data_IF_429227842514
#
_entry.id   IF_429227842514
#
_cell.length_a   1.000
_cell.length_b   1.000
_cell.length_c   1.000
_cell.angle_alpha   90.00
_cell.angle_beta   90.00
_cell.angle_gamma   90.00
#
_symmetry.space_group_name_H-M   'P 1'
#
loop_
_entity.id
_entity.type
_entity.pdbx_description
1 polymer ?
#
# COMPACT_ATOMS: atom_id res chain seq x y z
N UNK A 1 -19.54 5.14 -18.37
CA UNK A 1 -19.03 6.22 -19.84
C UNK A 1 -18.03 5.86 -20.38
N UNK A 2 -16.59 5.94 -19.04
CA UNK A 2 -15.35 5.70 -20.00
C UNK A 2 -15.32 4.25 -20.66
N UNK A 3 -15.23 3.20 -20.13
CA UNK A 3 -15.38 1.89 -20.74
C UNK A 3 -16.38 1.59 -21.41
N UNK A 4 -17.54 2.27 -21.57
CA UNK A 4 -18.37 1.94 -22.63
C UNK A 4 -18.28 2.39 -23.98
N UNK A 5 -17.45 3.21 -23.90
CA UNK A 5 -16.92 4.41 -25.00
C UNK A 5 -15.33 3.50 -25.95
N UNK A 6 -14.92 2.86 -25.17
CA UNK A 6 -13.53 2.37 -25.12
C UNK A 6 -13.30 0.89 -24.28
N UNK A 7 -13.89 -0.28 -24.41
CA UNK A 7 -13.30 -1.32 -23.99
C UNK A 7 -12.16 -2.15 -23.72
N UNK A 8 -11.23 -1.79 -24.91
CA UNK A 8 -10.14 -2.15 -24.86
C UNK A 8 -9.10 -1.32 -24.50
N UNK A 9 -9.69 0.00 -23.82
CA UNK A 9 -8.49 0.58 -23.15
C UNK A 9 -7.82 0.44 -21.59
N UNK A 10 -6.61 -0.62 -21.35
CA UNK A 10 -6.23 -1.18 -20.53
C UNK A 10 -6.60 0.25 -19.49
N UNK A 11 -5.71 1.31 -19.63
CA UNK A 11 -6.01 2.66 -18.79
C UNK A 11 -7.35 2.40 -18.23
N UNK A 12 -7.85 2.70 -18.84
CA UNK A 12 -10.08 2.77 -18.36
C UNK A 12 -9.88 1.55 -17.12
N UNK A 13 -10.19 0.63 -17.60
CA UNK A 13 -9.92 -0.46 -16.87
C UNK A 13 -9.08 -0.40 -15.37
N UNK A 14 -7.81 0.18 -15.32
CA UNK A 14 -6.83 -0.04 -14.38
C UNK A 14 -7.81 1.78 -13.04
N UNK A 15 -7.93 2.54 -13.79
CA UNK A 15 -8.41 3.50 -13.39
C UNK A 15 -9.94 2.84 -12.58
N UNK A 16 -10.76 2.29 -13.17
CA UNK A 16 -11.58 1.51 -12.34
C UNK A 16 -11.81 1.06 -11.16
N UNK A 17 -10.57 -0.06 -11.51
CA UNK A 17 -10.00 -0.70 -10.75
C UNK A 17 -10.03 -0.13 -9.19
N UNK A 18 -8.96 0.89 -9.50
CA UNK A 18 -8.62 1.75 -8.34
C UNK A 18 -9.79 2.39 -7.58
N UNK A 19 -10.78 2.94 -8.26
CA UNK A 19 -11.72 3.58 -7.73
C UNK A 19 -12.73 2.48 -6.75
N UNK A 20 -13.19 1.66 -7.63
CA UNK A 20 -13.93 0.87 -7.35
C UNK A 20 -12.73 -0.11 -5.48
N UNK A 21 -11.29 0.08 -5.45
CA UNK A 21 -11.11 -0.48 -4.28
C UNK A 21 -11.22 0.78 -3.17
N UNK A 22 -11.25 2.03 -3.57
CA UNK A 22 -11.18 3.18 -2.41
C UNK A 22 -12.79 2.91 -2.12
N UNK A 23 -14.02 2.81 -2.97
CA UNK A 23 -15.43 2.58 -2.41
C UNK A 23 -15.43 1.07 -1.99
N UNK A 24 -13.77 0.13 -1.63
CA UNK A 24 -14.69 -1.33 -1.26
C UNK A 24 -15.20 -2.24 -1.90
N UNK A 25 -15.06 -2.13 -3.05
CA UNK A 25 -15.71 -2.81 -4.07
C UNK A 25 -14.71 -4.06 -4.63
N UNK A 26 -13.80 -4.82 -3.71
CA UNK A 26 -12.43 -5.44 -3.37
C UNK A 26 -13.02 -6.50 -4.72
N UNK A 27 -14.09 -7.27 -4.99
CA UNK A 27 -14.33 -8.73 -6.34
C UNK A 27 -14.45 -7.68 -7.35
N UNK A 28 -14.94 -6.67 -7.55
CA UNK A 28 -15.18 -6.21 -8.59
C UNK A 28 -13.67 -4.90 -9.07
N UNK A 29 -13.06 -4.24 -8.29
CA UNK A 29 -11.30 -4.10 -8.24
C UNK A 29 -10.52 -5.25 -8.95
N UNK A 30 -10.42 -6.17 -8.17
CA UNK A 30 -9.98 -7.58 -9.39
C UNK A 30 -10.21 -7.44 -9.96
N UNK A 31 -11.21 -7.76 -11.09
CA UNK A 31 -11.97 -8.04 -12.23
C UNK A 31 -11.56 -7.16 -12.61
N UNK A 32 -11.48 -5.85 -12.68
CA UNK A 32 -11.10 -4.58 -13.32
C UNK A 32 -9.86 -4.58 -13.64
N UNK A 33 -8.67 -5.17 -12.38
CA UNK A 33 -7.16 -5.05 -12.54
C UNK A 33 -6.80 -6.18 -13.70
N UNK A 34 -7.74 -7.31 -13.37
CA UNK A 34 -7.33 -8.57 -14.29
C UNK A 34 -7.46 -8.46 -15.83
N UNK A 35 -8.60 -7.47 -15.89
CA UNK A 35 -8.77 -7.27 -17.45
C UNK A 35 -7.86 -6.13 -17.87
N UNK A 36 -7.14 -5.19 -16.89
CA UNK A 36 -6.53 -4.12 -17.03
C UNK A 36 -4.92 -4.69 -17.81
N UNK A 37 -5.17 -5.74 -17.09
CA UNK A 37 -3.27 -6.86 -17.06
C UNK A 37 -3.70 -7.46 -18.07
N UNK A 38 -4.50 -7.90 -18.59
CA UNK A 38 -4.74 -8.91 -19.86
C UNK A 38 -5.10 -7.96 -20.91
N UNK A 39 -5.20 -6.82 -21.31
CA UNK A 39 -5.28 -5.59 -22.17
C UNK A 39 -3.27 -5.39 -22.18
N UNK A 40 -3.16 -4.83 -20.95
CA UNK A 40 -1.08 -4.11 -21.52
C UNK A 40 -0.92 -5.37 -20.48
N UNK A 41 0.13 -6.07 -20.39
CA UNK A 41 0.00 -7.06 -19.44
C UNK A 41 1.72 -6.39 -19.06
N UNK A 42 2.04 -5.31 -19.45
CA UNK A 42 3.56 -4.46 -19.52
C UNK A 42 3.16 -3.00 -18.62
N UNK A 43 1.88 -3.02 -18.11
CA UNK A 43 1.75 -1.55 -17.41
C UNK A 43 2.08 -2.24 -15.80
N UNK A 44 3.31 -1.32 -15.62
CA UNK A 44 4.17 -1.65 -14.58
C UNK A 44 2.99 -0.85 -13.39
N UNK A 45 2.22 0.24 -13.53
CA UNK A 45 1.73 1.12 -12.31
C UNK A 45 -0.15 0.16 -12.06
N UNK A 46 -0.55 -0.48 -13.36
CA UNK A 46 -1.62 -1.77 -13.10
C UNK A 46 -0.77 -2.98 -11.86
N UNK A 47 -0.02 -3.58 -11.71
CA UNK A 47 0.59 -4.77 -11.52
C UNK A 47 0.75 -3.75 -10.43
N UNK A 48 1.39 -2.81 -9.73
CA UNK A 48 1.77 -2.30 -8.61
C UNK A 48 0.76 -1.83 -7.62
N UNK A 49 -0.67 -1.44 -8.43
CA UNK A 49 -1.63 -1.26 -7.55
C UNK A 49 -2.79 -2.65 -7.72
N UNK A 50 -2.51 -3.17 -8.03
CA UNK A 50 -3.54 -4.76 -8.22
C UNK A 50 -2.63 -5.56 -6.71
N UNK A 51 -1.26 -5.44 -6.84
CA UNK A 51 -0.91 -5.76 -5.76
C UNK A 51 -0.98 -5.06 -4.32
N UNK A 52 -1.36 -3.52 -4.24
CA UNK A 52 -2.05 -3.08 -3.05
C UNK A 52 -2.85 -3.64 -2.67
N UNK A 53 -4.35 -4.11 -3.45
CA UNK A 53 -5.28 -4.79 -3.51
C UNK A 53 -5.22 -5.52 -2.63
N UNK A 54 -4.03 -6.71 -3.28
CA UNK A 54 -3.95 -7.87 -2.81
C UNK A 54 -3.24 -7.68 -1.41
N UNK A 55 -2.23 -6.53 -1.18
CA UNK A 55 -2.33 -6.22 0.63
C UNK A 55 -3.76 -5.68 1.44
N UNK A 56 -4.18 -5.01 0.75
CA UNK A 56 -5.64 -4.83 1.18
C UNK A 56 -6.60 -6.37 1.80
N UNK A 57 -6.45 -7.24 1.48
CA UNK A 57 -7.16 -8.34 1.12
C UNK A 57 -6.20 -9.93 2.14
N UNK A 58 -4.84 -9.10 2.58
CA UNK A 58 -3.82 -9.98 3.37
C UNK A 58 -3.34 -10.89 2.80
N UNK A 59 -3.34 -11.09 1.61
CA UNK A 59 -2.36 -11.60 0.40
C UNK A 59 -1.08 -11.33 -0.04
N UNK A 60 -0.27 -10.91 1.10
CA UNK A 60 0.86 -10.39 1.11
C UNK A 60 1.50 -10.84 0.34
N UNK A 61 2.03 -12.56 -0.01
CA UNK A 61 2.92 -13.11 -0.80
C UNK A 61 2.65 -12.65 -2.16
N UNK A 62 1.19 -12.77 -3.05
CA UNK A 62 0.59 -12.50 -3.62
C UNK A 62 0.87 -10.82 -4.27
N UNK A 63 0.70 -10.20 -3.14
CA UNK A 63 1.46 -8.85 -3.68
C UNK A 63 2.55 -8.49 -3.68
N UNK A 64 3.90 -9.20 -2.83
CA UNK A 64 5.36 -8.55 -3.03
C UNK A 64 5.68 -9.11 -5.04
N UNK A 65 4.70 -10.47 -5.38
CA UNK A 65 4.72 -11.02 -6.88
C UNK A 65 4.57 -10.06 -7.69
N UNK A 66 3.15 -9.17 -7.86
CA UNK A 66 2.47 -8.13 -8.44
C UNK A 66 3.77 -7.09 -8.39
N UNK A 67 4.05 -6.58 -7.24
CA UNK A 67 4.96 -5.43 -7.01
C UNK A 67 6.07 -5.50 -7.39
N UNK A 68 6.84 -6.62 -7.29
CA UNK A 68 7.90 -6.97 -7.91
C UNK A 68 8.72 -7.44 -9.14
N UNK A 69 7.21 -7.48 -10.03
CA UNK A 69 7.15 -8.20 -11.35
C UNK A 69 6.92 -6.04 -12.15
N UNK A 70 5.81 -5.11 -11.51
CA UNK A 70 6.33 -3.91 -11.29
C UNK A 70 7.58 -3.14 -11.61
N UNK A 71 8.51 -3.16 -10.87
CA UNK A 71 9.55 -2.91 -10.54
C UNK A 71 10.89 -3.50 -11.48
N UNK A 72 10.10 -4.39 -12.17
CA UNK A 72 10.75 -5.33 -13.21
C UNK A 72 10.45 -4.22 -14.49
N UNK A 73 9.44 -3.56 -14.73
CA UNK A 73 9.04 -3.22 -15.89
C UNK A 73 9.50 -1.77 -15.57
N UNK A 74 9.31 -1.18 -14.71
CA UNK A 74 9.66 0.07 -14.68
C UNK A 74 11.16 0.06 -14.28
N UNK A 75 12.43 0.79 -15.25
CA UNK A 75 13.46 0.76 -14.58
C UNK A 75 13.69 2.25 -13.75
N UNK A 76 13.06 3.13 -14.45
CA UNK A 76 12.98 4.24 -12.72
C UNK A 76 12.07 4.42 -11.82
N UNK A 77 11.57 3.61 -11.27
CA UNK A 77 10.19 3.34 -10.45
C UNK A 77 10.20 4.59 -9.60
N UNK A 78 8.73 5.22 -9.49
CA UNK A 78 8.21 6.00 -8.69
C UNK A 78 8.42 5.45 -7.33
N UNK A 79 8.57 6.46 -6.24
CA UNK A 79 8.72 5.61 -4.98
C UNK A 79 7.60 4.99 -4.13
N UNK A 80 6.28 5.09 -4.58
CA UNK A 80 5.39 4.80 -4.31
C UNK A 80 5.20 3.28 -4.51
N UNK A 81 5.98 2.57 -4.98
CA UNK A 81 6.26 1.64 -5.71
C UNK A 81 6.73 0.39 -4.30
N UNK A 82 7.61 1.29 -4.01
CA UNK A 82 8.29 0.30 -2.35
C UNK A 82 7.66 1.02 -1.53
N UNK A 83 6.90 1.82 -1.18
CA UNK A 83 5.56 1.92 0.01
C UNK A 83 4.88 1.10 -0.14
N UNK A 84 4.19 0.24 -1.54
CA UNK A 84 3.52 -0.73 -1.35
C UNK A 84 4.01 -1.99 -1.52
N UNK A 85 5.70 -2.07 -1.62
CA UNK A 85 6.11 -3.08 -1.12
C UNK A 85 6.58 -3.56 0.15
N UNK A 86 6.83 -2.55 1.20
CA UNK A 86 6.80 -2.37 2.54
C UNK A 86 5.58 -2.89 3.17
N UNK A 87 4.38 -2.37 2.45
CA UNK A 87 2.60 -2.91 2.89
C UNK A 87 3.10 -4.45 2.43
N UNK A 88 2.69 -4.65 1.71
CA UNK A 88 2.68 -6.13 1.33
C UNK A 88 4.16 -7.64 2.10
N UNK A 89 5.32 -6.58 2.12
CA UNK A 89 6.02 -7.65 2.70
C UNK A 89 5.83 -7.29 4.64
N UNK A 90 4.79 -5.96 4.94
CA UNK A 90 4.74 -6.58 6.31
C UNK A 90 3.04 -7.68 6.31
N UNK A 91 2.26 -7.43 5.50
CA UNK A 91 1.24 -8.40 5.09
C UNK A 91 1.54 -9.35 5.18
N UNK A 92 2.58 -9.95 4.35
CA UNK A 92 3.42 -11.67 4.29
C UNK A 92 4.05 -11.32 5.85
N UNK A 93 4.14 -11.03 6.73
CA UNK A 93 5.27 -11.13 7.47
C UNK A 93 6.63 -10.86 7.88
N UNK A 94 7.10 -10.39 7.09
CA UNK A 94 8.20 -10.11 6.40
C UNK A 94 8.59 -8.81 7.11
N UNK A 95 8.59 -8.69 8.30
CA UNK A 95 8.81 -7.26 8.77
C UNK A 95 10.21 -6.69 8.70
N UNK A 96 11.32 -6.97 8.95
CA UNK A 96 12.75 -6.48 8.54
C UNK A 96 12.75 -5.94 7.65
N UNK A 97 12.52 -7.08 6.20
CA UNK A 97 12.44 -7.03 4.99
C UNK A 97 11.55 -5.49 4.82
N UNK A 98 10.49 -5.27 5.07
CA UNK A 98 9.70 -4.49 4.84
C UNK A 98 10.56 -2.97 5.75
N UNK A 99 11.04 -3.32 6.93
CA UNK A 99 11.62 -1.75 7.48
C UNK A 99 12.94 -1.44 6.81
N UNK A 100 13.46 -1.96 5.84
CA UNK A 100 14.54 -2.11 5.31
C UNK A 100 14.40 -1.36 4.07
N UNK A 101 12.90 -1.63 3.86
CA UNK A 101 12.82 -1.01 2.06
C UNK A 101 11.99 -0.02 2.20
N UNK A 102 11.14 0.38 3.36
CA UNK A 102 10.87 1.81 4.08
C UNK A 102 11.92 2.61 4.34
N UNK A 103 12.57 2.16 4.85
CA UNK A 103 13.78 3.07 5.12
C UNK A 103 15.16 3.67 4.04
N UNK A 104 14.76 2.95 2.91
CA UNK A 104 15.61 3.10 1.74
C UNK A 104 15.40 4.65 0.95
N UNK A 105 16.42 5.50 1.01
CA UNK A 105 16.84 6.96 0.88
C UNK A 105 15.72 6.31 -0.62
N UNK A 106 15.78 6.26 -1.71
CA UNK A 106 14.78 5.88 -2.58
C UNK A 106 13.34 5.98 -2.70
N UNK A 107 13.46 5.58 -0.86
CA UNK A 107 11.53 5.32 -0.64
C UNK A 107 10.91 5.85 0.85
N UNK A 108 12.31 6.54 1.43
CA UNK A 108 12.16 7.25 2.67
C UNK A 108 11.16 8.54 2.23
N UNK A 109 9.68 8.45 2.39
CA UNK A 109 9.09 9.29 1.95
C UNK A 109 8.00 10.23 2.93
N UNK A 110 7.79 11.19 3.18
CA UNK A 110 6.80 11.45 4.51
C UNK A 110 5.55 10.35 4.39
N UNK A 111 5.17 9.63 3.55
CA UNK A 111 3.68 9.07 3.68
C UNK A 111 4.33 7.41 3.79
N UNK A 112 4.99 6.84 3.76
CA UNK A 112 5.37 5.43 4.23
C UNK A 112 5.66 5.38 5.60
N UNK A 113 5.49 6.39 6.29
CA UNK A 113 6.52 6.49 7.83
C UNK A 113 5.29 6.17 8.90
N UNK A 114 3.96 6.20 8.44
CA UNK A 114 2.60 5.70 9.38
C UNK A 114 3.04 4.40 9.07
N UNK A 115 3.55 3.35 8.29
CA UNK A 115 3.36 1.87 8.30
C UNK A 115 4.81 1.24 8.38
N UNK A 116 5.63 2.69 7.82
CA UNK A 116 7.36 2.07 8.99
C UNK A 116 7.14 2.07 10.86
N UNK A 117 6.40 2.70 10.81
CA UNK A 117 6.15 3.47 12.52
C UNK A 117 5.58 2.19 13.50
N UNK A 118 4.42 1.95 12.37
CA UNK A 118 3.67 0.42 13.02
C UNK A 118 4.57 -0.85 12.87
N UNK A 119 4.90 -1.27 12.05
CA UNK A 119 6.09 -2.18 11.57
C UNK A 119 6.75 -2.21 12.94
N UNK A 120 7.51 -0.96 13.02
CA UNK A 120 8.96 -0.80 14.08
C UNK A 120 8.07 -1.60 15.05
N UNK A 121 6.92 -0.74 15.63
CA UNK A 121 6.53 -0.71 16.76
C UNK A 121 5.74 -2.73 16.95
N UNK A 122 5.57 -3.36 16.16
CA UNK A 122 5.31 -4.09 16.07
C UNK A 122 6.39 -5.33 16.14
N UNK A 123 7.75 -4.83 15.97
CA UNK A 123 9.19 -5.35 16.10
C UNK A 123 9.77 -5.06 17.77
N UNK A 124 8.97 -4.83 18.33
CA UNK A 124 9.26 -3.67 19.96
C UNK A 124 10.03 -3.20 19.45
N UNK A 125 10.99 -2.05 18.43
CA UNK A 125 12.02 -1.44 18.49
C UNK A 125 10.98 0.03 18.34
N UNK A 126 10.08 0.37 19.53
CA UNK A 126 9.11 1.50 20.02
C UNK A 126 9.66 3.10 19.67
N UNK A 127 11.23 3.05 20.30
CA UNK A 127 11.94 4.66 20.22
C UNK A 127 12.31 4.96 18.42
N UNK A 128 12.35 3.88 17.77
CA UNK A 128 12.47 4.20 16.55
C UNK A 128 10.83 4.67 16.01
N UNK A 129 10.45 3.36 16.29
CA UNK A 129 8.95 4.13 15.95
C UNK A 129 8.38 5.35 16.57
N UNK A 130 8.29 5.91 17.49
CA UNK A 130 8.24 7.12 17.98
C UNK A 130 8.71 7.94 17.33
N UNK A 131 10.16 7.98 16.81
CA UNK A 131 11.28 9.11 16.43
C UNK A 131 10.13 8.97 14.87
N UNK A 132 9.74 7.82 14.30
CA UNK A 132 9.01 7.93 12.50
C UNK A 132 7.75 8.37 12.68
N UNK A 133 7.14 8.29 13.55
CA UNK A 133 5.88 8.86 14.47
C UNK A 133 5.95 10.49 14.33
N UNK A 134 7.29 11.06 14.65
CA UNK A 134 7.04 12.78 15.13
C UNK A 134 8.03 13.52 13.95
N UNK A 135 8.82 12.55 13.05
CA UNK A 135 9.14 13.08 12.16
C UNK A 135 7.60 13.42 10.45
N UNK A 136 7.12 12.63 11.02
CA UNK A 136 5.75 12.34 10.16
C UNK A 136 5.09 13.65 10.50
N UNK A 137 4.63 13.99 12.04
CA UNK A 137 3.46 14.79 12.53
C UNK A 137 4.38 16.32 12.25
N UNK A 138 5.59 16.77 11.86
CA UNK A 138 6.19 17.57 12.11
C UNK A 138 5.30 17.53 10.48
N UNK A 139 5.22 17.02 9.39
CA UNK A 139 5.12 17.42 8.27
C UNK A 139 3.27 17.43 8.45
N UNK A 140 2.93 16.95 9.02
CA UNK A 140 1.19 16.60 8.75
C UNK A 140 0.47 17.00 10.58
N UNK A 141 0.46 17.80 10.88
CA UNK A 141 0.61 17.89 12.54
C UNK A 141 -1.54 17.80 12.44
N UNK A 142 -2.00 18.01 11.56
CA UNK A 142 -3.24 17.50 11.67
C UNK A 142 -3.91 15.89 11.96
N UNK A 143 -2.80 14.87 11.21
CA UNK A 143 -2.88 13.62 11.09
C UNK A 143 -3.96 12.86 12.11
N UNK A 144 -4.66 12.12 12.26
CA UNK A 144 -5.49 11.34 13.19
C UNK A 144 -5.38 9.92 12.59
N UNK A 145 -5.62 8.67 13.81
CA UNK A 145 -5.40 7.84 13.43
C UNK A 145 -7.38 7.34 12.74
N UNK A 146 -7.64 8.10 13.45
CA UNK A 146 -9.46 7.84 12.81
C UNK A 146 -8.98 8.44 11.57
N UNK A 147 -8.60 8.92 10.70
CA UNK A 147 -9.38 9.81 9.64
C UNK A 147 -8.33 8.67 8.68
N UNK A 148 -6.84 8.08 9.26
CA UNK A 148 -6.14 7.83 8.46
C UNK A 148 -6.57 5.99 8.13
N UNK A 149 -7.40 5.57 9.42
CA UNK A 149 -7.93 4.41 9.11
C UNK A 149 -9.13 4.16 8.06
N UNK A 150 -10.13 5.12 7.84
CA UNK A 150 -11.15 5.26 7.14
C UNK A 150 -11.07 5.41 5.52
N UNK A 151 -9.62 6.21 5.48
CA UNK A 151 -8.93 5.94 4.14
C UNK A 151 -8.61 4.92 3.49
N UNK A 152 -8.79 3.99 4.08
CA UNK A 152 -7.70 2.55 3.93
C UNK A 152 -8.91 1.61 3.61
N UNK A 153 -8.45 1.17 2.43
CA UNK A 153 -9.17 0.05 2.09
C UNK A 153 -9.10 -1.44 2.67
N UNK A 154 -8.65 -1.52 3.53
CA UNK A 154 -8.51 -3.04 4.33
C UNK A 154 -9.75 -3.94 4.33
N UNK A 155 -9.72 -5.16 3.82
CA UNK A 155 -10.75 -6.18 3.42
C UNK A 155 -10.49 -6.91 4.25
N UNK A 156 -9.06 -7.25 4.64
CA UNK A 156 -8.68 -7.75 6.36
C UNK A 156 -8.69 -7.43 7.19
N UNK A 157 -9.68 -7.24 7.78
CA UNK A 157 -9.48 -6.15 9.39
C UNK A 157 -8.23 -6.59 10.70
N UNK A 158 -7.69 -7.78 10.67
CA UNK A 158 -7.04 -8.58 11.12
C UNK A 158 -5.71 -7.82 11.17
N UNK A 159 -5.78 -7.64 9.56
CA UNK A 159 -4.02 -6.62 9.12
C UNK A 159 -4.39 -5.54 9.72
N UNK A 160 -5.67 -4.80 9.06
CA UNK A 160 -5.77 -3.62 9.91
C UNK A 160 -5.94 -2.94 10.99
N UNK A 161 -6.08 -3.77 12.00
CA UNK A 161 -6.33 -3.87 13.40
C UNK A 161 -4.48 -4.20 14.02
N UNK A 162 -3.87 -4.89 13.64
CA UNK A 162 -2.73 -4.76 13.52
C UNK A 162 -1.59 -3.86 13.29
N UNK A 163 -1.67 -3.06 12.34
CA UNK A 163 -1.57 -1.63 11.81
C UNK A 163 -1.78 -0.34 12.90
N UNK A 164 -3.41 -0.61 13.17
CA UNK A 164 -3.58 0.44 14.08
C UNK A 164 -2.90 0.48 15.42
N UNK A 165 -2.80 -1.25 16.03
CA UNK A 165 -2.38 -1.43 16.96
C UNK A 165 -0.83 -0.89 17.21
N UNK A 166 -0.06 -1.24 16.16
CA UNK A 166 1.29 -0.52 16.36
C UNK A 166 1.30 0.95 15.83
N UNK A 167 0.59 1.95 15.24
CA UNK A 167 0.26 3.12 14.97
C UNK A 167 -0.07 3.50 16.11
N UNK A 168 -0.72 3.77 16.77
CA UNK A 168 -1.26 3.80 18.64
C UNK A 168 0.21 3.80 19.29
N UNK A 169 1.23 2.34 19.39
CA UNK A 169 2.17 1.98 20.45
C UNK A 169 3.45 2.99 19.66
N UNK A 170 3.40 3.70 18.30
CA UNK A 170 4.16 4.35 17.55
C UNK A 170 3.94 6.15 18.26
N UNK A 171 2.75 6.24 18.84
CA UNK A 171 2.17 7.61 19.25
C UNK A 171 1.96 8.71 18.79
N UNK A 172 0.93 8.41 17.07
CA UNK A 172 0.18 9.29 16.81
C UNK A 172 -1.16 9.24 17.24
N UNK A 173 -1.72 10.50 17.28
CA UNK A 173 -2.60 10.66 17.87
C UNK A 173 -3.93 10.24 17.44
N UNK A 174 -5.14 10.56 17.98
CA UNK A 174 -6.52 9.58 17.70
C UNK A 174 -7.39 10.58 16.79
#
# INVERSE_FOLDING_TARGET
KAIELDPENSGTHWVLAFILLIERQWDESAKEYEISLRLNPNDADAWANFGDLKTYEGRGVEAIACIEKALRLNPRPPSWYFWLLGGAQSAAGKYEEAVKTLRNDATYRTESRVNLASILARLGRLEEAREEAQLYLVANPHFRISHWVESQPYRDLALRDMYLEGIRKAGFPE
#
